data_IF_660224919502
#
_entry.id   IF_660224919502
#
_cell.length_a   1.000
_cell.length_b   1.000
_cell.length_c   1.000
_cell.angle_alpha   90.00
_cell.angle_beta   90.00
_cell.angle_gamma   90.00
#
_symmetry.space_group_name_H-M   'P 1'
#
loop_
_entity.id
_entity.type
_entity.pdbx_description
1 polymer ?
#
# COMPACT_ATOMS: atom_id res chain seq x y z
N UNK A 1 -36.69 -6.51 -25.42
CA UNK A 1 -36.71 -6.46 -26.98
C UNK A 1 -36.40 -7.48 -27.63
N UNK A 2 -34.67 -7.26 -27.01
CA UNK A 2 -33.71 -8.26 -28.19
C UNK A 2 -33.94 -9.37 -27.78
N UNK A 3 -33.86 -9.71 -26.71
CA UNK A 3 -34.27 -11.61 -25.84
C UNK A 3 -35.46 -11.97 -26.73
N UNK A 4 -36.52 -11.10 -27.14
CA UNK A 4 -37.83 -11.56 -28.06
C UNK A 4 -37.42 -11.59 -29.51
N UNK A 5 -36.64 -10.73 -29.92
CA UNK A 5 -36.20 -11.05 -31.52
C UNK A 5 -34.78 -12.11 -31.53
N UNK A 6 -34.52 -13.13 -30.28
CA UNK A 6 -33.31 -14.05 -30.57
C UNK A 6 -32.23 -13.76 -30.67
N UNK A 7 -32.06 -11.89 -30.31
CA UNK A 7 -30.89 -11.33 -30.08
C UNK A 7 -29.85 -11.43 -28.65
N UNK A 8 -29.97 -12.68 -28.07
CA UNK A 8 -29.75 -12.98 -26.75
C UNK A 8 -28.55 -12.78 -26.10
N UNK A 9 -27.45 -12.33 -26.63
CA UNK A 9 -25.76 -12.31 -26.79
C UNK A 9 -26.23 -10.44 -26.48
N UNK A 10 -26.64 -9.86 -27.43
CA UNK A 10 -27.24 -8.06 -26.53
C UNK A 10 -27.72 -8.22 -25.83
N UNK A 11 -29.35 -9.33 -25.56
CA UNK A 11 -29.95 -8.47 -24.55
C UNK A 11 -28.73 -9.11 -22.99
N UNK A 12 -28.16 -10.18 -23.29
CA UNK A 12 -27.47 -10.18 -21.99
C UNK A 12 -26.14 -9.51 -21.73
N UNK A 13 -25.42 -9.00 -22.89
CA UNK A 13 -24.62 -8.08 -22.87
C UNK A 13 -24.54 -6.82 -21.17
N UNK A 14 -25.35 -6.36 -21.25
CA UNK A 14 -25.47 -5.49 -20.39
C UNK A 14 -25.46 -6.03 -18.93
N UNK A 15 -26.01 -6.42 -18.56
CA UNK A 15 -25.85 -7.60 -17.21
C UNK A 15 -24.78 -8.22 -17.25
N UNK A 16 -24.05 -9.11 -18.43
CA UNK A 16 -22.86 -9.75 -18.24
C UNK A 16 -21.67 -8.40 -17.99
N UNK A 17 -22.08 -7.21 -18.15
CA UNK A 17 -20.71 -5.77 -17.89
C UNK A 17 -21.05 -5.72 -16.77
N UNK A 18 -22.51 -5.20 -16.06
CA UNK A 18 -22.17 -4.87 -15.15
C UNK A 18 -22.12 -6.04 -14.01
N UNK A 19 -22.42 -7.25 -13.98
CA UNK A 19 -21.87 -8.54 -13.10
C UNK A 19 -20.48 -8.55 -12.77
N UNK A 20 -19.45 -7.94 -13.93
CA UNK A 20 -18.17 -8.21 -14.56
C UNK A 20 -17.21 -6.97 -13.50
N UNK A 21 -18.70 -5.76 -13.14
CA UNK A 21 -17.62 -4.93 -12.46
C UNK A 21 -17.21 -5.44 -10.97
N UNK A 22 -18.12 -6.28 -10.46
CA UNK A 22 -17.51 -7.04 -9.02
C UNK A 22 -17.46 -8.47 -8.93
N UNK A 23 -17.24 -8.66 -9.74
CA UNK A 23 -16.74 -10.30 -10.30
C UNK A 23 -15.40 -10.55 -9.59
N UNK A 24 -14.56 -9.82 -10.00
CA UNK A 24 -13.08 -10.02 -9.83
C UNK A 24 -13.38 -8.62 -9.38
N UNK A 25 -12.05 -9.16 -7.92
CA UNK A 25 -11.40 -7.78 -7.68
C UNK A 25 -9.86 -7.36 -8.51
N UNK A 26 -9.61 -6.62 -8.72
CA UNK A 26 -8.12 -5.93 -9.40
C UNK A 26 -7.86 -6.74 -10.85
N UNK A 27 -8.72 -7.07 -11.66
CA UNK A 27 -8.44 -7.56 -12.80
C UNK A 27 -7.14 -7.49 -13.13
N UNK A 28 -6.41 -8.18 -14.21
CA UNK A 28 -5.16 -8.02 -15.02
C UNK A 28 -5.33 -6.58 -15.64
N UNK A 29 -4.54 -5.62 -16.07
CA UNK A 29 -4.60 -4.54 -16.20
C UNK A 29 -3.47 -3.77 -17.30
N UNK A 30 -2.62 -5.26 -17.69
CA UNK A 30 -1.85 -5.07 -18.92
C UNK A 30 -2.48 -4.62 -20.12
N UNK A 31 -3.07 -4.63 -20.49
CA UNK A 31 -4.30 -4.06 -21.30
C UNK A 31 -5.45 -3.35 -21.35
N UNK A 32 -5.95 -3.10 -22.62
CA UNK A 32 -7.17 -1.53 -22.54
C UNK A 32 -8.36 -1.59 -21.23
N UNK A 33 -8.98 -2.94 -21.58
CA UNK A 33 -9.87 -3.68 -21.42
C UNK A 33 -10.07 -3.96 -19.59
N UNK A 34 -9.00 -4.57 -19.17
CA UNK A 34 -8.75 -4.50 -17.89
C UNK A 34 -8.26 -2.74 -16.95
N UNK A 35 -7.95 -1.93 -17.79
CA UNK A 35 -7.64 -1.06 -17.32
C UNK A 35 -8.85 -0.41 -17.17
N UNK A 36 -10.19 -0.66 -17.99
CA UNK A 36 -11.36 -0.16 -18.45
C UNK A 36 -12.17 -0.33 -16.91
N UNK A 37 -12.10 -1.68 -16.90
CA UNK A 37 -12.50 -2.70 -16.02
C UNK A 37 -12.27 -1.86 -14.70
N UNK A 38 -10.37 -1.68 -13.99
CA UNK A 38 -10.24 -0.88 -12.77
C UNK A 38 -10.58 0.00 -12.42
N UNK A 39 -10.91 0.63 -14.06
CA UNK A 39 -11.54 2.52 -13.39
C UNK A 39 -12.90 2.26 -13.00
N UNK A 40 -13.46 1.48 -13.97
CA UNK A 40 -15.20 1.17 -13.45
C UNK A 40 -15.49 0.81 -12.13
N UNK A 41 -14.50 -0.44 -11.92
CA UNK A 41 -14.67 -0.45 -10.21
C UNK A 41 -14.51 0.21 -9.25
N UNK A 42 -12.95 1.03 -9.44
CA UNK A 42 -12.60 2.10 -8.85
C UNK A 42 -14.01 3.02 -7.92
N UNK A 43 -14.93 3.83 -9.62
CA UNK A 43 -15.88 4.19 -9.51
C UNK A 43 -16.83 3.98 -8.80
N UNK A 44 -17.23 2.50 -9.05
CA UNK A 44 -18.49 2.31 -8.62
C UNK A 44 -18.22 1.92 -7.18
N UNK A 45 -17.50 1.51 -6.12
CA UNK A 45 -17.36 1.80 -5.19
C UNK A 45 -16.93 3.34 -4.42
N UNK A 46 -16.60 3.75 -5.00
CA UNK A 46 -16.08 5.94 -4.45
C UNK A 46 -18.01 5.91 -4.74
N UNK A 47 -18.27 5.74 -5.62
CA UNK A 47 -19.81 5.73 -5.48
C UNK A 47 -21.14 5.90 -4.73
N UNK A 48 -20.76 4.56 -4.72
CA UNK A 48 -21.52 4.00 -3.91
C UNK A 48 -21.64 4.00 -2.24
N UNK A 49 -19.52 4.07 -2.09
CA UNK A 49 -19.51 4.94 -0.73
C UNK A 49 -20.19 6.20 -0.53
N UNK A 50 -20.00 7.21 -1.33
CA UNK A 50 -19.99 8.23 -1.43
C UNK A 50 -22.40 9.08 -0.89
N UNK A 51 -22.30 7.83 -1.56
CA UNK A 51 -23.80 8.05 -1.70
C UNK A 51 -24.52 7.31 -0.10
N UNK A 52 -24.06 6.49 -0.03
CA UNK A 52 -24.43 5.69 1.37
C UNK A 52 -24.13 6.71 2.45
N UNK A 53 -22.96 7.21 2.72
CA UNK A 53 -22.34 8.41 3.60
C UNK A 53 -23.55 9.98 3.59
N UNK A 54 -23.77 10.32 2.39
CA UNK A 54 -25.11 11.31 2.16
C UNK A 54 -26.31 10.82 2.60
N UNK A 55 -26.48 9.50 2.39
CA UNK A 55 -27.64 9.06 2.79
C UNK A 55 -27.92 8.61 4.52
N UNK A 56 -26.54 8.27 5.11
CA UNK A 56 -26.61 8.44 6.69
C UNK A 56 -26.47 9.49 6.97
N UNK A 57 -25.73 10.52 6.46
CA UNK A 57 -25.79 11.68 7.06
C UNK A 57 -27.64 12.41 6.89
N UNK A 58 -28.44 12.29 5.99
CA UNK A 58 -29.70 13.02 6.25
C UNK A 58 -30.62 12.01 6.77
N UNK A 59 -30.29 10.81 7.22
CA UNK A 59 -31.25 10.03 7.95
C UNK A 59 -30.82 10.74 9.39
N UNK A 60 -29.69 11.41 9.52
CA UNK A 60 -29.38 12.12 11.23
C UNK A 60 -29.70 13.81 11.38
N UNK A 61 -29.30 14.04 10.52
CA UNK A 61 -29.31 15.42 9.82
C UNK A 61 -30.08 16.48 8.99
N UNK A 62 -30.20 17.33 9.40
CA UNK A 62 -31.47 17.63 8.39
C UNK A 62 -30.46 18.87 7.40
N UNK A 63 -29.79 19.34 8.01
CA UNK A 63 -28.52 19.80 6.78
C UNK A 63 -27.29 19.42 6.26
N UNK A 64 -27.34 18.71 5.15
CA UNK A 64 -26.06 19.13 4.24
C UNK A 64 -24.78 19.71 4.30
N UNK A 65 -24.89 20.94 4.85
CA UNK A 65 -24.14 22.17 5.48
C UNK A 65 -23.07 21.34 6.40
N UNK A 66 -23.92 20.53 7.10
CA UNK A 66 -23.35 20.73 8.55
C UNK A 66 -22.19 18.88 7.78
N UNK A 67 -22.28 18.77 7.19
CA UNK A 67 -21.34 17.52 6.45
C UNK A 67 -19.85 17.60 6.84
N UNK A 68 -18.83 18.92 7.06
CA UNK A 68 -17.66 18.57 7.49
C UNK A 68 -17.34 18.40 8.93
N UNK A 69 -18.48 19.38 9.43
CA UNK A 69 -18.47 18.56 10.81
C UNK A 69 -18.39 17.40 11.25
N UNK A 70 -19.27 16.56 10.77
CA UNK A 70 -19.42 15.28 11.10
C UNK A 70 -18.68 13.87 10.32
N UNK A 71 -18.28 14.30 9.17
CA UNK A 71 -17.16 13.29 8.58
C UNK A 71 -15.87 13.98 7.99
N UNK A 72 -15.01 12.79 8.15
CA UNK A 72 -13.79 12.92 7.74
C UNK A 72 -13.63 11.97 6.93
N UNK A 73 -12.81 11.89 5.68
CA UNK A 73 -12.43 10.62 4.89
C UNK A 73 -10.81 10.72 4.87
N UNK A 74 -10.49 9.36 4.67
CA UNK A 74 -9.13 9.35 4.62
C UNK A 74 -8.87 9.04 3.66
N UNK A 75 -8.20 9.03 2.45
CA UNK A 75 -7.56 8.46 0.99
C UNK A 75 -6.57 7.86 1.45
N UNK A 76 -6.54 6.61 1.32
CA UNK A 76 -5.83 5.45 1.28
C UNK A 76 -5.12 4.99 -0.06
N UNK A 77 -3.98 5.44 -0.19
CA UNK A 77 -3.48 5.68 -1.33
C UNK A 77 -4.47 6.23 -2.35
N UNK A 78 -4.09 6.35 -3.92
CA UNK A 78 -4.75 7.37 -4.74
C UNK A 78 -5.95 6.31 -5.24
N UNK A 79 -6.68 5.29 -4.81
CA UNK A 79 -7.14 4.48 -5.69
C UNK A 79 -8.90 4.63 -5.20
N UNK A 80 -9.19 5.25 -4.10
CA UNK A 80 -10.12 5.62 -3.58
C UNK A 80 -10.33 7.18 -3.78
N UNK A 81 -9.38 8.11 -5.01
CA UNK A 81 -9.39 9.46 -4.94
C UNK A 81 -10.54 9.20 -6.27
N UNK A 82 -11.33 9.29 -6.51
CA UNK A 82 -12.41 9.15 -7.39
C UNK A 82 -13.59 9.73 -6.51
N UNK A 83 -13.63 9.39 -5.21
CA UNK A 83 -15.14 9.82 -4.03
C UNK A 83 -14.54 10.86 -4.20
N UNK A 84 -13.61 12.08 -3.91
CA UNK A 84 -14.02 13.12 -4.33
C UNK A 84 -14.82 14.16 -5.24
N UNK A 85 -14.39 14.02 -6.77
CA UNK A 85 -15.04 14.39 -7.58
C UNK A 85 -16.54 14.18 -7.83
N UNK A 86 -16.72 12.68 -7.08
CA UNK A 86 -18.06 11.79 -6.99
C UNK A 86 -18.81 12.73 -6.24
N UNK A 87 -18.40 12.90 -4.76
CA UNK A 87 -19.15 13.68 -3.83
C UNK A 87 -19.39 15.26 -4.11
N UNK A 88 -17.93 15.83 -4.75
CA UNK A 88 -18.94 17.54 -5.83
C UNK A 88 -20.02 17.00 -6.54
N UNK A 89 -19.99 16.01 -7.44
CA UNK A 89 -21.03 16.00 -8.34
C UNK A 89 -22.45 15.66 -7.75
N UNK A 90 -22.44 14.22 -6.53
CA UNK A 90 -23.84 14.23 -5.51
C UNK A 90 -23.91 16.05 -5.13
N UNK A 91 -23.24 16.58 -4.44
CA UNK A 91 -23.54 18.09 -3.80
C UNK A 91 -24.07 18.68 -4.98
N UNK A 92 -23.42 19.04 -6.39
CA UNK A 92 -23.90 19.95 -7.30
C UNK A 92 -24.79 19.32 -8.27
N UNK A 93 -25.03 18.13 -8.65
CA UNK A 93 -25.96 17.55 -9.73
C UNK A 93 -27.03 16.61 -8.99
N UNK A 94 -27.05 16.82 -7.41
CA UNK A 94 -28.20 15.91 -6.55
C UNK A 94 -28.98 16.85 -5.59
N UNK A 95 -28.18 17.58 -4.88
CA UNK A 95 -28.45 17.96 -3.87
C UNK A 95 -28.38 19.55 -4.01
N UNK A 96 -28.28 20.41 -5.36
CA UNK A 96 -28.44 21.84 -5.68
C UNK A 96 -27.58 22.32 -5.31
N UNK A 97 -26.40 22.14 -4.58
CA UNK A 97 -24.86 22.89 -3.85
C UNK A 97 -24.14 23.58 -5.08
N UNK A 98 -24.30 24.82 -4.97
CA UNK A 98 -22.87 25.57 -6.15
C UNK A 98 -21.34 24.90 -5.87
N UNK A 99 -21.20 25.37 -7.27
CA UNK A 99 -19.41 24.83 -7.42
C UNK A 99 -18.75 25.26 -6.33
N UNK A 100 -18.29 26.06 -5.46
CA UNK A 100 -17.44 26.52 -4.84
C UNK A 100 -18.03 26.20 -3.35
N UNK A 101 -19.52 26.00 -3.04
CA UNK A 101 -19.49 25.42 -1.86
C UNK A 101 -19.35 23.61 -1.52
N UNK A 102 -19.93 23.12 -2.44
CA UNK A 102 -19.21 22.01 -3.01
C UNK A 102 -17.43 21.37 -2.82
N UNK A 103 -17.26 22.63 -3.57
CA UNK A 103 -15.57 22.39 -3.22
C UNK A 103 -15.05 22.34 -2.14
N UNK A 104 -15.38 23.89 -2.00
CA UNK A 104 -14.60 23.96 -0.11
C UNK A 104 -15.49 22.90 0.75
N UNK A 105 -16.60 22.03 0.85
CA UNK A 105 -17.07 20.96 1.41
C UNK A 105 -16.31 19.90 1.11
N UNK A 106 -15.93 19.58 0.49
CA UNK A 106 -14.65 18.02 -0.08
C UNK A 106 -13.53 18.74 0.19
N UNK A 107 -13.21 19.78 0.38
CA UNK A 107 -11.60 20.38 0.90
C UNK A 107 -11.69 20.12 2.31
N UNK A 108 -12.74 20.65 3.33
CA UNK A 108 -12.21 20.08 4.62
C UNK A 108 -12.54 18.71 4.74
N UNK A 109 -13.65 17.75 4.16
CA UNK A 109 -13.75 16.29 4.36
C UNK A 109 -12.75 15.35 4.10
N UNK A 110 -12.10 15.33 3.17
CA UNK A 110 -10.61 14.67 2.80
C UNK A 110 -9.55 15.17 2.92
N UNK A 111 -9.00 13.65 3.43
CA UNK A 111 -7.30 13.72 3.41
C UNK A 111 -6.77 12.76 2.51
N UNK A 112 -5.36 12.64 2.40
CA UNK A 112 -4.44 11.86 1.50
C UNK A 112 -3.56 11.15 2.53
N UNK A 113 -3.52 9.95 2.41
CA UNK A 113 -1.91 8.93 2.72
C UNK A 113 -1.36 8.74 1.82
N UNK A 114 -0.30 9.40 1.51
CA UNK A 114 0.27 8.27 0.54
C UNK A 114 1.39 7.07 0.82
N UNK A 115 1.44 6.40 -0.26
CA UNK A 115 2.49 5.03 0.11
C UNK A 115 3.16 4.87 -1.00
N UNK A 116 3.33 5.52 -1.94
CA UNK A 116 3.67 5.65 -3.34
C UNK A 116 4.80 6.51 -3.75
N UNK A 117 6.59 6.41 -3.44
CA UNK A 117 7.38 7.33 -3.77
C UNK A 117 8.43 7.40 -5.40
N UNK A 118 7.79 5.82 -5.55
CA UNK A 118 8.44 6.08 -7.24
C UNK A 118 7.70 6.52 -8.43
N UNK A 119 7.91 7.89 -9.31
CA UNK A 119 7.09 8.55 -10.17
C UNK A 119 6.68 7.44 -11.01
N UNK A 120 7.47 6.90 -11.38
CA UNK A 120 6.68 5.40 -12.63
C UNK A 120 5.76 5.01 -12.22
N UNK A 121 5.67 4.91 -10.68
CA UNK A 121 4.31 3.80 -10.01
C UNK A 121 3.09 4.87 -9.58
N UNK A 122 3.04 6.04 -10.09
CA UNK A 122 2.35 6.59 -9.54
C UNK A 122 1.05 6.53 -10.30
N UNK A 123 -0.29 6.43 -9.90
CA UNK A 123 -1.38 6.23 -10.75
C UNK A 123 -1.84 7.53 -11.57
N UNK A 124 -1.87 6.95 -12.76
CA UNK A 124 -2.21 7.54 -13.74
C UNK A 124 -3.41 6.87 -14.68
N UNK A 125 -3.99 7.90 -15.24
CA UNK A 125 -5.19 7.62 -16.59
C UNK A 125 -5.13 8.28 -17.77
N UNK A 126 -5.05 7.47 -18.68
CA UNK A 126 -5.59 7.74 -20.31
C UNK A 126 -6.94 8.59 -20.21
N UNK A 127 -6.31 9.95 -20.37
CA UNK A 127 -7.43 11.24 -20.40
C UNK A 127 -8.38 10.99 -21.08
N UNK A 128 -8.58 10.09 -22.69
CA UNK A 128 -9.41 10.08 -23.45
C UNK A 128 -10.28 8.66 -22.94
N UNK A 129 -9.57 7.79 -22.61
CA UNK A 129 -10.42 6.59 -21.61
C UNK A 129 -11.02 6.90 -20.71
N UNK A 130 -10.64 7.34 -19.42
CA UNK A 130 -11.33 8.77 -18.60
C UNK A 130 -12.32 9.30 -19.11
N UNK A 131 -12.30 10.35 -19.85
CA UNK A 131 -13.20 11.10 -20.23
C UNK A 131 -14.56 10.75 -20.85
N UNK A 132 -14.29 9.16 -22.13
CA UNK A 132 -14.92 8.16 -22.45
C UNK A 132 -16.24 7.52 -21.55
N UNK A 133 -15.00 7.10 -20.58
CA UNK A 133 -15.85 6.13 -19.11
C UNK A 133 -17.07 7.13 -18.18
N UNK A 134 -16.53 8.19 -17.75
CA UNK A 134 -16.71 8.80 -16.33
C UNK A 134 -16.83 10.50 -17.03
N UNK A 135 -17.80 10.82 -18.05
CA UNK A 135 -17.76 12.33 -18.66
C UNK A 135 -17.77 13.24 -17.73
N UNK A 136 -19.19 12.85 -16.64
CA UNK A 136 -19.11 14.24 -15.89
C UNK A 136 -18.17 14.33 -14.82
N UNK A 137 -18.00 13.46 -14.37
CA UNK A 137 -16.47 13.30 -13.11
C UNK A 137 -15.45 14.06 -14.29
N UNK A 138 -14.92 13.61 -15.02
CA UNK A 138 -13.66 14.07 -16.41
C UNK A 138 -13.93 15.89 -16.27
N UNK A 139 -15.30 16.58 -16.24
CA UNK A 139 -15.80 18.01 -16.30
C UNK A 139 -15.57 18.17 -15.02
N UNK A 140 -15.84 17.85 -13.71
CA UNK A 140 -15.40 18.24 -12.30
C UNK A 140 -14.17 17.94 -12.53
N UNK A 141 -12.99 16.95 -12.37
CA UNK A 141 -12.06 17.42 -12.66
C UNK A 141 -10.99 18.29 -13.32
N UNK A 142 -11.73 19.03 -14.30
CA UNK A 142 -11.54 19.98 -15.37
C UNK A 142 -11.33 20.74 -14.80
N UNK A 143 -12.19 21.44 -13.66
CA UNK A 143 -12.79 21.88 -13.12
C UNK A 143 -11.83 22.70 -12.12
N UNK A 144 -11.99 21.34 -11.56
CA UNK A 144 -10.73 21.37 -10.15
C UNK A 144 -9.29 21.57 -10.98
N UNK A 145 -9.18 20.86 -11.94
CA UNK A 145 -7.31 21.36 -12.19
C UNK A 145 -7.22 22.67 -12.93
N UNK A 146 -8.23 23.46 -13.33
CA UNK A 146 -8.00 24.79 -13.84
C UNK A 146 -8.04 25.89 -12.66
N UNK A 147 -9.11 25.93 -11.81
CA UNK A 147 -8.71 26.20 -10.28
C UNK A 147 -7.47 26.10 -9.41
N UNK A 148 -6.86 24.54 -9.60
CA UNK A 148 -5.39 24.75 -8.99
C UNK A 148 -4.59 25.42 -9.61
N UNK A 149 -4.49 25.00 -10.75
CA UNK A 149 -3.04 25.38 -11.75
C UNK A 149 -3.22 27.27 -11.92
N UNK A 150 -4.04 27.44 -11.86
CA UNK A 150 -4.48 29.58 -11.37
C UNK A 150 -3.84 29.70 -9.82
N UNK A 151 -3.92 29.07 -8.91
CA UNK A 151 -3.26 29.24 -7.79
C UNK A 151 -1.96 29.08 -7.76
N UNK A 152 -1.65 27.82 -8.44
CA UNK A 152 0.21 27.67 -8.74
C UNK A 152 0.53 28.81 -9.98
N UNK A 153 0.01 29.80 -10.48
CA UNK A 153 0.28 30.64 -11.34
C UNK A 153 0.64 31.71 -10.68
N UNK A 154 0.07 31.85 -9.26
CA UNK A 154 0.31 33.23 -8.33
C UNK A 154 1.67 33.38 -7.76
N UNK A 155 2.40 31.79 -7.75
CA UNK A 155 3.47 31.48 -7.23
C UNK A 155 4.51 31.41 -8.07
N UNK A 156 4.23 30.85 -9.13
CA UNK A 156 4.92 29.88 -10.05
C UNK A 156 4.84 30.76 -11.68
N UNK A 157 4.32 31.94 -11.47
CA UNK A 157 3.95 33.19 -12.76
C UNK A 157 4.90 32.79 -13.78
N UNK A 158 6.05 32.41 -13.92
CA UNK A 158 7.25 32.33 -15.00
C UNK A 158 7.64 31.08 -15.27
N UNK A 159 7.27 30.09 -14.26
CA UNK A 159 7.56 28.45 -14.44
C UNK A 159 6.61 27.37 -15.19
N UNK A 160 5.85 27.64 -16.17
CA UNK A 160 4.84 27.01 -16.48
C UNK A 160 5.20 25.79 -16.46
N UNK A 161 6.42 24.77 -16.71
CA UNK A 161 7.02 23.76 -16.49
C UNK A 161 6.61 23.09 -14.93
N UNK A 162 7.05 23.61 -14.44
CA UNK A 162 6.48 23.84 -12.75
C UNK A 162 4.96 23.23 -12.32
N UNK A 163 4.15 24.08 -13.19
CA UNK A 163 2.59 24.05 -12.94
C UNK A 163 2.24 22.72 -13.76
N UNK A 164 3.06 22.41 -14.76
CA UNK A 164 2.24 21.07 -15.74
C UNK A 164 2.77 20.07 -15.10
N UNK A 165 3.77 20.03 -14.80
CA UNK A 165 4.40 18.91 -13.69
C UNK A 165 3.18 18.94 -12.57
N UNK A 166 2.77 19.85 -11.17
CA UNK A 166 1.74 19.73 -10.39
C UNK A 166 0.32 19.66 -10.59
N UNK A 167 0.26 20.00 -12.12
CA UNK A 167 -1.04 20.44 -12.76
C UNK A 167 -1.60 18.44 -12.73
N UNK A 168 -3.55 18.33 -12.04
CA UNK A 168 -3.99 17.31 -12.40
C UNK A 168 -4.08 16.75 -13.84
N UNK A 169 -4.66 17.12 -14.54
CA UNK A 169 -4.34 16.94 -16.37
C UNK A 169 -3.49 17.24 -17.04
N UNK A 170 -2.21 16.34 -17.74
CA UNK A 170 -1.36 16.80 -18.22
C UNK A 170 -0.62 15.55 -19.09
N UNK A 171 -0.23 15.61 -20.03
CA UNK A 171 0.59 14.70 -21.25
C UNK A 171 -0.32 13.58 -21.32
N UNK A 172 -1.60 13.94 -21.81
CA UNK A 172 -3.01 13.13 -21.93
C UNK A 172 -2.74 12.03 -20.37
N UNK A 173 -2.64 12.77 -19.62
CA UNK A 173 -2.97 11.72 -18.31
C UNK A 173 -3.84 12.21 -16.70
N UNK A 174 -4.43 11.67 -16.83
CA UNK A 174 -4.98 12.41 -15.18
C UNK A 174 -4.18 11.64 -13.81
N UNK A 175 -3.58 12.48 -13.20
CA UNK A 175 -2.64 12.39 -12.39
C UNK A 175 -3.50 12.47 -10.45
N UNK A 176 -3.88 11.25 -10.54
CA UNK A 176 -4.64 10.67 -9.54
C UNK A 176 -3.78 11.41 -8.25
N UNK A 177 -2.39 11.06 -7.76
CA UNK A 177 -2.00 11.60 -6.67
C UNK A 177 -2.11 13.52 -6.66
N UNK A 178 -2.03 14.08 -7.78
CA UNK A 178 -2.21 15.16 -7.97
C UNK A 178 -3.49 15.97 -7.74
N UNK A 179 -4.47 14.99 -8.27
CA UNK A 179 -5.70 14.97 -7.52
C UNK A 179 -6.04 15.39 -6.09
N UNK A 180 -5.33 14.56 -5.60
CA UNK A 180 -4.96 14.34 -4.09
C UNK A 180 -4.75 15.31 -3.11
N UNK A 181 -3.51 16.57 -3.80
CA UNK A 181 -2.70 17.17 -4.02
C UNK A 181 -3.43 18.50 -3.74
N UNK A 182 -4.22 18.78 -5.08
CA UNK A 182 -5.01 19.61 -5.10
C UNK A 182 -6.42 19.87 -3.59
N UNK A 183 -7.32 18.93 -3.65
CA UNK A 183 -8.06 18.62 -3.21
C UNK A 183 -8.38 18.70 -1.76
N UNK A 184 -7.72 17.20 -0.92
CA UNK A 184 -6.94 17.18 0.15
C UNK A 184 -6.90 17.93 1.02
N UNK A 185 -7.41 18.36 2.64
CA UNK A 185 -6.83 19.12 3.53
C UNK A 185 -5.42 19.31 4.09
N UNK A 186 -5.08 17.71 4.65
CA UNK A 186 -3.71 17.37 4.96
C UNK A 186 -3.05 16.00 3.85
N UNK A 187 -1.65 15.52 3.90
CA UNK A 187 -1.21 14.80 3.20
C UNK A 187 -0.45 14.45 4.05
N UNK A 188 -0.40 13.22 3.98
CA UNK A 188 0.94 12.42 5.32
C UNK A 188 1.65 11.39 4.60
N UNK A 189 3.03 11.21 4.92
CA UNK A 189 3.44 10.26 4.43
C UNK A 189 3.69 9.20 6.16
N UNK A 190 3.75 8.09 5.71
CA UNK A 190 3.65 6.84 6.79
C UNK A 190 4.78 6.37 7.57
N UNK A 191 5.75 7.85 7.28
CA UNK A 191 7.06 7.84 8.13
C UNK A 191 7.87 8.82 8.33
N UNK A 192 8.53 9.53 8.76
CA UNK A 192 9.24 10.47 9.25
C UNK A 192 10.22 10.22 8.13
N UNK A 193 11.01 9.73 7.27
CA UNK A 193 11.75 9.91 6.44
C UNK A 193 10.94 9.88 5.22
N UNK A 194 9.56 9.13 5.01
CA UNK A 194 8.93 8.99 4.20
C UNK A 194 7.96 10.14 3.48
N UNK A 195 8.07 11.00 5.18
CA UNK A 195 7.38 12.39 5.03
C UNK A 195 8.15 13.51 4.06
N UNK A 196 9.47 13.19 4.63
CA UNK A 196 10.59 14.12 4.10
C UNK A 196 10.82 14.10 2.49
N UNK A 197 10.82 12.78 2.17
CA UNK A 197 10.85 12.59 0.81
C UNK A 197 8.96 13.23 -0.29
N UNK A 198 8.37 13.07 0.28
CA UNK A 198 7.06 13.80 0.03
C UNK A 198 7.54 15.21 -0.61
N UNK A 199 7.99 15.90 0.86
CA UNK A 199 8.37 17.24 0.70
C UNK A 199 9.64 18.24 0.00
N UNK A 200 10.10 16.93 0.11
CA UNK A 200 12.23 17.73 -0.59
C UNK A 200 11.37 17.02 -2.06
N UNK A 201 11.36 15.95 -2.03
CA UNK A 201 11.25 15.26 -3.82
C UNK A 201 9.68 15.11 -4.27
N UNK A 202 8.78 14.93 -3.73
CA UNK A 202 7.55 13.98 -4.29
C UNK A 202 6.64 15.46 -5.37
N UNK A 203 6.54 15.92 -3.59
CA UNK A 203 5.45 16.79 -4.31
C UNK A 203 6.20 18.53 -3.81
N UNK A 204 7.61 18.75 -3.78
CA UNK A 204 8.39 19.46 -3.43
C UNK A 204 7.51 20.73 -3.66
N UNK A 205 6.79 20.96 -5.35
CA UNK A 205 6.56 22.32 -5.72
C UNK A 205 4.93 22.45 -4.94
N UNK A 206 4.48 21.97 -4.59
CA UNK A 206 3.30 22.12 -3.71
C UNK A 206 3.70 22.10 -2.49
N UNK A 207 4.68 21.31 -1.46
CA UNK A 207 5.17 21.56 -0.37
C UNK A 207 5.46 23.35 0.13
N UNK A 208 6.31 23.86 -1.35
CA UNK A 208 6.74 25.01 -1.29
C UNK A 208 5.95 26.07 -0.70
N UNK A 209 4.61 25.94 -1.34
CA UNK A 209 3.24 26.68 -1.54
C UNK A 209 2.32 27.07 -0.52
N UNK A 210 2.13 25.42 -0.07
CA UNK A 210 1.31 24.82 1.01
C UNK A 210 1.94 23.78 2.19
N UNK A 211 2.98 24.21 3.01
CA UNK A 211 3.59 23.60 3.56
C UNK A 211 2.66 22.68 4.85
N UNK A 212 1.85 23.83 5.77
CA UNK A 212 0.93 23.37 6.62
C UNK A 212 0.26 21.99 5.78
N UNK A 213 -0.04 21.60 4.76
CA UNK A 213 -0.66 20.58 4.61
C UNK A 213 0.08 19.04 4.56
N UNK A 214 1.54 18.95 4.78
CA UNK A 214 2.34 17.91 4.75
C UNK A 214 2.64 17.35 6.29
N UNK A 215 2.19 16.29 6.62
CA UNK A 215 2.27 15.44 7.97
C UNK A 215 2.78 14.43 7.61
N UNK A 216 3.81 13.81 9.02
CA UNK A 216 4.38 12.29 9.41
C UNK A 216 3.60 11.78 10.15
N UNK A 217 2.77 10.87 9.62
CA UNK A 217 2.08 10.01 10.82
C UNK A 217 3.01 8.55 10.34
N UNK A 218 3.15 8.19 11.67
CA UNK A 218 3.89 6.83 11.34
C UNK A 218 2.91 6.04 11.74
N UNK A 219 3.35 5.05 10.79
CA UNK A 219 2.71 4.01 10.81
C UNK A 219 2.77 2.94 12.30
N UNK A 220 1.73 2.15 13.31
CA UNK A 220 2.10 1.83 14.41
C UNK A 220 2.03 0.29 13.96
N UNK A 221 2.09 -0.25 15.22
CA UNK A 221 1.86 -1.98 15.34
C UNK A 221 0.73 -1.97 16.70
N UNK A 222 0.10 -3.25 16.96
CA UNK A 222 -0.42 -3.57 17.78
C UNK A 222 0.05 -4.56 18.57
N UNK A 223 0.50 -4.14 19.58
CA UNK A 223 1.01 -5.29 20.22
C UNK A 223 0.39 -6.75 21.05
N UNK A 224 -0.72 -6.07 20.91
CA UNK A 224 -2.07 -7.39 21.56
C UNK A 224 -1.73 -8.13 20.35
N UNK A 225 -1.98 -8.22 18.92
CA UNK A 225 -1.75 -8.96 18.02
C UNK A 225 -0.37 -10.28 17.84
N UNK A 226 0.55 -8.93 17.65
CA UNK A 226 1.94 -9.15 17.00
C UNK A 226 2.47 -9.89 18.22
N UNK A 227 2.65 -9.47 18.94
CA UNK A 227 2.90 -9.75 20.76
C UNK A 227 2.68 -11.21 21.52
N UNK A 228 1.34 -10.30 22.19
CA UNK A 228 0.53 -11.51 22.87
C UNK A 228 -0.02 -12.30 22.52
N UNK A 229 -0.90 -12.54 20.84
CA UNK A 229 -1.85 -13.23 19.96
C UNK A 229 -0.22 -14.03 19.39
N UNK A 230 0.83 -13.39 18.85
CA UNK A 230 1.27 -13.85 17.92
C UNK A 230 2.80 -15.13 18.76
N UNK A 231 3.25 -13.90 19.60
CA UNK A 231 4.63 -14.50 20.05
C UNK A 231 4.60 -14.98 22.11
N UNK A 232 3.78 -16.05 22.10
CA UNK A 232 2.61 -15.79 23.63
C UNK A 232 4.46 -16.35 25.09
N UNK A 233 5.13 -16.74 24.48
CA UNK A 233 6.52 -16.96 24.93
C UNK A 233 7.41 -16.12 25.58
N UNK A 234 7.26 -14.83 24.16
CA UNK A 234 7.62 -13.64 24.50
C UNK A 234 6.95 -12.82 25.64
N UNK A 235 5.72 -12.96 25.31
CA UNK A 235 4.96 -12.37 25.90
C UNK A 235 4.88 -12.30 27.38
N UNK A 236 4.80 -13.69 27.76
CA UNK A 236 4.62 -14.03 29.17
C UNK A 236 6.41 -13.98 30.27
N UNK A 237 7.68 -14.24 28.98
CA UNK A 237 8.49 -13.60 29.17
C UNK A 237 8.45 -12.32 29.36
N UNK A 238 8.24 -11.23 29.26
CA UNK A 238 7.91 -9.82 29.65
C UNK A 238 7.10 -9.25 30.37
N UNK A 239 5.90 -10.28 30.86
CA UNK A 239 5.40 -10.12 31.88
C UNK A 239 5.87 -10.70 32.97
N UNK A 240 6.63 -11.44 33.15
CA UNK A 240 7.43 -11.52 34.58
C UNK A 240 8.54 -10.51 35.01
N UNK A 241 9.04 -9.58 33.97
CA UNK A 241 9.45 -8.43 34.61
C UNK A 241 8.90 -6.95 34.61
N UNK A 242 7.55 -7.09 33.70
CA UNK A 242 6.83 -5.84 33.59
C UNK A 242 5.79 -5.61 35.06
N UNK A 243 5.49 -4.76 35.61
CA UNK A 243 4.47 -4.27 36.58
C UNK A 243 3.73 -3.50 35.71
N UNK A 244 1.86 -4.03 35.86
CA UNK A 244 0.65 -3.17 35.29
C UNK A 244 0.82 -4.02 34.16
N UNK A 245 -0.46 -3.50 33.27
CA UNK A 245 -1.22 -4.50 32.14
C UNK A 245 -0.97 -3.73 30.67
N UNK A 246 0.26 -4.58 30.11
CA UNK A 246 0.99 -3.87 28.72
C UNK A 246 0.06 -3.91 27.63
N UNK A 247 -1.04 -4.64 27.66
CA UNK A 247 -2.06 -4.96 26.81
C UNK A 247 -2.94 -3.25 26.87
N UNK A 248 -2.82 -2.73 27.62
CA UNK A 248 -3.70 -1.32 27.60
C UNK A 248 -2.45 -0.38 27.40
N UNK A 249 -1.43 -0.56 28.23
CA UNK A 249 -0.61 0.65 28.27
C UNK A 249 0.82 0.36 27.90
N UNK A 250 1.51 0.37 26.53
CA UNK A 250 2.24 0.24 25.46
C UNK A 250 3.60 0.67 26.50
N UNK A 251 4.06 1.90 27.14
CA UNK A 251 4.71 2.85 27.66
C UNK A 251 5.59 1.53 28.71
N UNK A 252 4.99 0.62 29.21
CA UNK A 252 5.29 0.16 30.33
C UNK A 252 6.32 -1.09 29.95
N UNK A 253 6.45 -0.98 28.31
CA UNK A 253 7.95 -1.65 27.94
C UNK A 253 9.38 -1.17 28.39
N UNK A 254 9.02 -0.02 28.82
CA UNK A 254 10.33 0.85 28.98
C UNK A 254 10.76 0.31 30.40
N UNK A 255 10.11 -0.51 31.18
CA UNK A 255 10.33 -1.24 32.35
C UNK A 255 11.75 -2.59 31.85
N UNK A 256 11.69 -3.26 30.51
CA UNK A 256 12.50 -3.90 29.94
C UNK A 256 13.70 -3.46 30.32
N UNK A 257 14.47 -1.80 30.22
CA UNK A 257 15.33 -1.38 29.77
C UNK A 257 16.91 -2.02 30.52
N UNK A 258 16.01 -1.61 32.01
CA UNK A 258 17.25 -2.28 33.12
C UNK A 258 17.37 -3.97 33.09
N UNK A 259 17.10 -4.49 32.14
CA UNK A 259 17.46 -5.82 31.93
C UNK A 259 17.88 -6.36 31.06
N UNK A 260 18.44 -5.42 29.91
CA UNK A 260 19.15 -5.97 28.68
C UNK A 260 20.34 -6.56 28.52
N UNK A 261 21.18 -5.83 29.80
CA UNK A 261 22.39 -7.14 30.11
C UNK A 261 22.60 -8.20 31.24
N UNK A 262 21.19 -8.34 31.24
CA UNK A 262 20.85 -9.57 32.81
C UNK A 262 21.24 -10.58 32.16
N UNK A 263 22.44 -11.40 32.67
CA UNK A 263 21.88 -12.66 31.95
C UNK A 263 21.29 -13.69 32.41
N UNK A 264 19.85 -13.97 33.54
CA UNK A 264 19.08 -14.32 33.54
C UNK A 264 18.21 -14.27 32.08
N UNK A 265 17.62 -13.35 32.28
CA UNK A 265 16.93 -12.10 31.56
C UNK A 265 16.70 -12.78 29.98
N UNK A 266 18.67 -12.54 29.58
CA UNK A 266 18.89 -12.92 28.44
C UNK A 266 18.65 -14.48 27.80
N UNK A 267 19.32 -15.24 28.74
CA UNK A 267 19.06 -16.41 29.04
C UNK A 267 17.54 -16.77 28.64
N UNK A 268 16.62 -16.53 29.32
CA UNK A 268 15.09 -16.83 29.16
C UNK A 268 14.67 -16.20 27.38
N UNK A 269 15.08 -15.06 27.12
CA UNK A 269 14.88 -14.86 25.77
C UNK A 269 15.24 -15.34 24.85
N UNK A 270 16.74 -15.78 24.74
CA UNK A 270 17.18 -16.59 23.93
C UNK A 270 16.70 -18.39 24.01
N UNK A 271 16.18 -18.51 24.73
CA UNK A 271 15.27 -19.78 24.86
C UNK A 271 14.53 -19.53 23.94
N UNK A 272 13.49 -18.20 24.24
CA UNK A 272 12.25 -18.10 23.40
C UNK A 272 12.17 -17.98 21.99
N UNK A 273 13.05 -17.51 21.45
CA UNK A 273 13.66 -17.34 20.24
C UNK A 273 14.06 -18.92 19.35
N UNK A 274 14.91 -19.48 20.49
CA UNK A 274 15.16 -20.97 20.03
C UNK A 274 14.09 -22.05 20.13
N UNK A 275 13.04 -21.72 20.70
CA UNK A 275 11.99 -22.33 20.86
C UNK A 275 10.65 -22.22 19.42
N UNK A 276 10.40 -20.70 19.08
CA UNK A 276 10.04 -20.29 18.17
C UNK A 276 10.84 -20.71 16.94
N UNK A 277 11.91 -20.94 16.78
CA UNK A 277 12.61 -21.52 15.74
C UNK A 277 12.08 -23.05 15.13
N UNK A 278 12.32 -24.01 16.26
CA UNK A 278 12.12 -25.40 16.53
C UNK A 278 10.77 -25.29 15.92
N UNK A 279 9.82 -24.23 16.77
CA UNK A 279 8.13 -24.86 15.98
C UNK A 279 8.27 -24.20 14.30
N UNK A 280 8.93 -23.56 14.08
CA UNK A 280 9.07 -22.59 12.79
C UNK A 280 9.27 -23.88 11.79
N UNK A 281 10.57 -24.47 12.04
CA UNK A 281 11.57 -25.70 11.57
C UNK A 281 10.47 -26.91 10.73
N UNK A 282 9.70 -26.89 12.24
CA UNK A 282 8.85 -27.78 12.35
C UNK A 282 7.84 -28.41 11.31
N UNK A 283 7.54 -26.90 11.35
CA UNK A 283 5.91 -26.30 9.95
C UNK A 283 6.32 -26.58 8.82
N UNK A 284 7.71 -26.08 8.75
CA UNK A 284 8.17 -25.73 7.25
C UNK A 284 8.46 -27.72 7.21
N UNK A 285 9.10 -28.50 7.91
CA UNK A 285 9.00 -29.85 7.20
C UNK A 285 7.85 -30.78 7.39
N UNK A 286 6.70 -30.44 7.92
CA UNK A 286 5.28 -30.82 7.51
C UNK A 286 4.80 -30.61 6.86
N UNK A 287 5.12 -29.04 6.13
CA UNK A 287 4.03 -28.09 4.68
C UNK A 287 5.43 -28.45 3.44
N UNK A 288 6.24 -28.93 3.59
CA UNK A 288 7.65 -28.90 2.04
C UNK A 288 8.18 -29.85 2.24
N UNK A 289 8.46 -30.73 3.60
CA UNK A 289 9.53 -32.00 3.33
C UNK A 289 11.07 -30.98 4.01
N UNK A 290 11.07 -29.78 3.95
CA UNK A 290 12.21 -29.05 4.13
C UNK A 290 12.76 -29.31 5.78
N UNK A 291 13.85 -30.05 5.98
CA UNK A 291 14.43 -29.82 7.40
C UNK A 291 15.56 -28.63 7.14
N UNK A 292 14.87 -27.54 8.25
CA UNK A 292 15.68 -26.22 8.71
C UNK A 292 16.75 -26.13 10.01
N UNK A 293 17.32 -26.04 9.76
CA UNK A 293 18.30 -25.97 11.35
C UNK A 293 18.16 -24.59 11.93
N UNK A 294 17.55 -24.79 13.42
CA UNK A 294 16.95 -23.98 14.46
C UNK A 294 18.06 -22.90 14.55
N UNK A 295 18.83 -23.46 14.73
CA UNK A 295 20.50 -23.32 15.30
C UNK A 295 20.80 -22.12 13.79
N UNK A 296 20.58 -21.67 12.82
CA UNK A 296 21.04 -20.93 12.12
C UNK A 296 21.22 -19.86 12.12
N UNK A 297 21.43 -18.66 11.71
CA UNK A 297 20.49 -17.08 11.54
C UNK A 297 19.46 -17.57 10.48
N UNK A 298 18.30 -16.91 10.98
CA UNK A 298 17.47 -16.91 9.84
C UNK A 298 16.99 -15.44 9.24
N UNK A 299 17.75 -15.13 8.15
CA UNK A 299 17.56 -14.27 7.46
C UNK A 299 16.21 -13.91 6.63
N UNK A 300 15.02 -13.61 7.20
CA UNK A 300 14.05 -13.37 6.66
C UNK A 300 13.58 -12.60 5.58
N UNK A 301 13.35 -12.87 4.37
CA UNK A 301 12.57 -11.88 3.87
C UNK A 301 11.16 -12.29 3.13
N UNK A 302 10.39 -11.72 4.21
CA UNK A 302 8.66 -11.99 3.88
C UNK A 302 7.96 -10.88 3.75
N UNK A 303 7.64 -10.67 2.16
CA UNK A 303 6.85 -9.66 1.70
C UNK A 303 6.34 -10.13 0.00
N UNK A 304 5.73 -9.34 -0.45
CA UNK A 304 5.12 -9.31 -1.79
C UNK A 304 6.26 -8.91 -2.72
N UNK A 305 6.14 -9.17 -4.02
CA UNK A 305 7.48 -9.61 -4.64
C UNK A 305 7.32 -8.43 -5.61
N UNK A 306 8.31 -7.29 -5.47
CA UNK A 306 7.99 -6.45 -6.13
C UNK A 306 9.87 -5.81 -6.25
N UNK A 307 9.92 -5.27 -7.15
CA UNK A 307 11.46 -4.85 -7.87
C UNK A 307 11.82 -3.46 -6.48
N UNK A 308 10.91 -2.89 -6.25
CA UNK A 308 11.38 -1.56 -4.84
C UNK A 308 11.51 -2.16 -3.52
N UNK A 309 11.35 -3.89 -3.25
CA UNK A 309 11.73 -4.28 -2.27
C UNK A 309 12.79 -5.17 -2.18
N UNK A 310 13.63 -5.37 -3.38
CA UNK A 310 14.90 -5.85 -3.71
C UNK A 310 14.96 -7.33 -3.60
N UNK A 311 14.06 -8.08 -3.55
CA UNK A 311 14.33 -9.64 -3.83
C UNK A 311 15.49 -10.09 -4.55
N UNK A 312 15.22 -9.31 -5.74
CA UNK A 312 16.68 -9.61 -6.59
C UNK A 312 17.94 -9.06 -6.15
N UNK A 313 18.15 -8.13 -5.26
CA UNK A 313 19.50 -7.89 -4.58
C UNK A 313 19.06 -9.18 -3.31
N UNK A 314 18.83 -9.75 -2.72
CA UNK A 314 18.87 -10.87 -2.17
C UNK A 314 19.21 -11.89 -2.94
N UNK A 315 18.88 -11.94 -3.80
CA UNK A 315 19.50 -13.11 -4.75
C UNK A 315 20.46 -12.84 -5.00
N UNK A 316 21.25 -12.17 -5.30
CA UNK A 316 22.75 -11.39 -5.89
C UNK A 316 23.50 -11.57 -4.36
N UNK A 317 22.76 -11.04 -3.29
CA UNK A 317 23.44 -11.61 -2.07
C UNK A 317 24.00 -13.10 -1.43
N UNK A 318 22.67 -14.16 -2.07
CA UNK A 318 23.04 -15.39 -1.53
C UNK A 318 23.70 -16.10 -2.78
N UNK A 319 23.88 -16.11 -3.75
CA UNK A 319 25.44 -16.24 -5.10
C UNK A 319 26.53 -15.56 -4.62
N UNK A 320 26.53 -14.40 -3.94
CA UNK A 320 27.98 -13.75 -3.23
C UNK A 320 28.48 -14.59 -2.63
N UNK A 321 27.68 -14.79 -1.20
CA UNK A 321 28.05 -15.96 -0.23
C UNK A 321 28.53 -17.58 -0.95
N UNK A 322 27.52 -18.01 -1.52
CA UNK A 322 27.60 -19.10 -2.26
C UNK A 322 29.22 -18.85 -3.21
N UNK A 323 29.33 -18.30 -3.53
CA UNK A 323 30.40 -18.36 -4.44
C UNK A 323 31.70 -17.64 -3.50
N UNK A 324 31.19 -17.48 -2.53
CA UNK A 324 32.36 -16.91 -1.13
C UNK A 324 32.93 -17.81 -0.60
N UNK A 325 32.29 -19.27 -0.40
CA UNK A 325 32.15 -20.47 0.31
C UNK A 325 32.76 -21.12 -0.85
N UNK A 326 32.35 -21.30 -2.42
CA UNK A 326 33.39 -21.88 -2.67
C UNK A 326 35.04 -21.76 -2.97
N UNK A 327 34.85 -20.56 -2.38
CA UNK A 327 36.66 -19.82 -2.59
C UNK A 327 37.10 -20.05 -1.61
N UNK A 328 36.19 -19.96 -0.18
CA UNK A 328 37.02 -20.56 1.23
C UNK A 328 35.83 -20.95 2.01
N UNK A 329 35.67 -22.24 2.06
CA UNK A 329 35.04 -22.96 3.23
C UNK A 329 34.74 -22.76 4.41
N UNK A 330 35.37 -21.74 4.75
CA UNK A 330 35.50 -21.17 6.17
C UNK A 330 35.09 -20.26 6.47
N UNK A 331 34.71 -19.24 5.74
CA UNK A 331 34.50 -17.72 5.38
C UNK A 331 32.85 -17.57 6.33
N UNK A 332 32.40 -18.66 6.43
CA UNK A 332 30.92 -18.77 7.18
C UNK A 332 31.18 -19.14 8.42
N UNK A 333 31.08 -19.08 9.71
CA UNK A 333 31.28 -19.47 11.44
C UNK A 333 29.93 -19.90 11.73
N UNK A 334 28.57 -19.18 11.33
CA UNK A 334 27.65 -19.67 11.32
C UNK A 334 26.32 -19.99 10.51
N UNK A 335 26.07 -20.87 10.57
CA UNK A 335 24.74 -21.30 9.62
C UNK A 335 23.48 -20.13 9.29
N UNK A 336 23.78 -19.77 8.23
CA UNK A 336 22.59 -19.04 7.41
C UNK A 336 21.45 -19.93 6.70
N UNK A 337 20.13 -19.77 7.18
CA UNK A 337 19.12 -20.45 6.70
C UNK A 337 18.16 -18.81 5.87
N UNK A 338 18.30 -18.67 4.65
CA UNK A 338 17.66 -17.48 4.01
C UNK A 338 15.87 -17.85 3.46
N UNK A 339 15.03 -17.12 4.07
CA UNK A 339 13.66 -17.87 3.93
C UNK A 339 13.04 -16.78 3.36
N UNK A 340 11.92 -16.80 2.21
CA UNK A 340 11.69 -16.09 1.36
C UNK A 340 10.11 -16.95 1.78
N UNK A 341 9.56 -15.77 1.26
CA UNK A 341 7.81 -15.82 1.24
C UNK A 341 7.25 -14.38 0.80
N UNK A 342 6.66 -15.13 -0.18
CA UNK A 342 6.53 -14.13 -1.74
C UNK A 342 4.87 -14.82 -2.10
N UNK A 343 3.96 -13.45 -3.05
CA UNK A 343 3.90 -13.72 -3.92
C UNK A 343 3.32 -12.62 -5.38
N UNK A 344 3.45 -12.92 -6.43
CA UNK A 344 3.29 -11.74 -7.49
C UNK A 344 2.20 -11.62 -7.51
N UNK A 345 1.52 -10.15 -8.34
CA UNK A 345 0.85 -9.70 -9.23
C UNK A 345 0.89 -10.79 -10.30
N UNK A 346 -0.78 -11.04 -10.99
CA UNK A 346 -0.59 -12.05 -11.94
C UNK A 346 -0.35 -11.61 -13.41
N UNK A 347 0.02 -10.52 -13.49
CA UNK A 347 0.19 -9.64 -14.44
C UNK A 347 1.83 -8.89 -14.30
N UNK A 348 2.14 -9.23 -13.31
CA UNK A 348 3.75 -8.89 -12.89
C UNK A 348 4.46 -9.67 -13.35
N UNK A 349 5.11 -10.31 -14.96
CA UNK A 349 6.00 -11.03 -15.32
C UNK A 349 7.13 -10.87 -14.72
N UNK A 350 8.08 -9.57 -15.06
CA UNK A 350 9.84 -9.98 -13.57
C UNK A 350 9.20 -9.99 -12.61
N UNK A 351 8.51 -10.20 -11.39
CA UNK A 351 8.42 -10.49 -10.37
C UNK A 351 7.99 -12.28 -10.28
N UNK A 352 7.23 -12.57 -11.36
CA UNK A 352 7.58 -14.04 -11.34
C UNK A 352 8.66 -14.59 -11.96
N UNK A 353 9.33 -14.09 -12.83
CA UNK A 353 10.99 -14.07 -13.15
C UNK A 353 11.84 -14.31 -11.92
N UNK A 354 11.59 -13.07 -11.07
CA UNK A 354 12.43 -13.56 -9.98
C UNK A 354 12.01 -14.39 -8.72
N UNK A 355 10.67 -14.98 -8.58
CA UNK A 355 10.27 -16.17 -7.91
C UNK A 355 10.68 -16.92 -8.40
N UNK A 356 10.90 -17.65 -10.22
CA UNK A 356 11.60 -18.47 -10.66
C UNK A 356 13.15 -18.51 -10.60
N UNK A 357 14.05 -17.18 -10.27
CA UNK A 357 15.27 -17.11 -9.60
C UNK A 357 15.40 -17.69 -8.54
N UNK A 358 14.79 -17.55 -7.53
CA UNK A 358 14.65 -17.72 -5.97
C UNK A 358 14.79 -19.28 -5.69
N UNK A 359 13.66 -19.91 -6.64
CA UNK A 359 14.03 -21.11 -6.46
C UNK A 359 14.95 -22.21 -7.43
N UNK A 360 15.59 -21.74 -8.55
CA UNK A 360 16.96 -21.94 -9.30
C UNK A 360 18.13 -21.72 -8.48
N UNK A 361 17.74 -20.63 -7.45
CA UNK A 361 18.89 -20.30 -6.31
C UNK A 361 18.85 -20.96 -5.64
N UNK A 362 17.54 -21.75 -4.83
CA UNK A 362 17.14 -22.60 -3.66
C UNK A 362 17.64 -24.43 -4.32
N UNK A 363 17.36 -24.56 -5.55
CA UNK A 363 18.09 -25.71 -6.26
C UNK A 363 19.51 -26.09 -6.05
N UNK A 364 20.03 -24.68 -6.81
CA UNK A 364 21.77 -24.39 -6.53
C UNK A 364 22.29 -24.97 -5.25
N UNK A 365 21.89 -24.16 -4.08
CA UNK A 365 22.58 -23.68 -3.06
C UNK A 365 22.13 -25.57 -2.32
N UNK A 366 21.17 -25.40 -1.89
CA UNK A 366 20.73 -26.87 -1.46
C UNK A 366 20.60 -28.42 -1.93
N UNK A 367 20.98 -28.45 -2.96
CA UNK A 367 21.83 -29.67 -3.63
C UNK A 367 23.45 -30.04 -3.79
N UNK A 368 23.98 -28.85 -3.62
CA UNK A 368 25.27 -28.65 -2.94
C UNK A 368 25.97 -28.80 -1.85
N UNK A 369 26.71 -29.83 -2.10
CA UNK A 369 27.59 -30.80 -1.20
C UNK A 369 28.69 -29.69 -0.18
N UNK A 370 29.21 -28.79 -0.77
CA UNK A 370 29.61 -27.88 -0.43
C UNK A 370 28.99 -26.68 0.64
N UNK A 371 27.93 -26.52 0.63
CA UNK A 371 27.16 -25.52 1.20
C UNK A 371 26.40 -26.61 2.25
N UNK A 372 26.45 -27.81 2.39
CA UNK A 372 26.15 -28.10 3.65
C UNK A 372 26.15 -27.86 5.22
N UNK A 373 25.57 -27.81 6.01
CA UNK A 373 25.93 -27.13 7.40
C UNK A 373 25.92 -25.98 7.24
N UNK A 374 26.14 -24.91 6.27
CA UNK A 374 26.63 -23.24 5.88
C UNK A 374 25.68 -22.52 5.63
N UNK A 375 24.64 -22.80 4.36
CA UNK A 375 23.66 -22.24 4.05
C UNK A 375 22.67 -22.63 3.64
N UNK A 376 21.55 -22.18 3.38
CA UNK A 376 20.46 -23.10 3.32
C UNK A 376 19.00 -21.72 2.09
N UNK A 377 18.30 -22.17 1.53
CA UNK A 377 17.04 -21.05 1.14
C UNK A 377 15.89 -21.97 0.80
N UNK A 378 15.19 -21.39 1.44
CA UNK A 378 13.62 -21.94 2.26
C UNK A 378 12.57 -21.10 0.98
N UNK A 379 12.00 -21.23 0.25
CA UNK A 379 10.82 -20.13 -0.22
C UNK A 379 9.19 -20.97 -0.26
#
# INVERSE_FOLDING_TARGET
HSFNEGIYDKAMADQTFAEAISKVLYPSDDHMQGKMLRLKQFYFLASATMQSMIKRHKAVFDDLNSLPEHVVIQINETHPALAMPELMRILMDEEDFGWDEAYGMVKKIFHYTNHTIMTEAMECWDENMFRLLLPRIYQIICAINEKYCQKLSVYYSKEEEKIAQMAVIGNNEIRMANLCVALCRRINGVSNLHADILKTRIFKGSYQIFPQKYLAITNGITHRRWLALANQGLYHLVREYVKGDILKDYRLFEQILPYKDDKEFCKKYEKVKRNNKIRFAKYIKEKQGIEVNPESIFDVHCKRLHEYKRQLLKCLHIIYIYQKIKKDPTCITTPITFIFAAKAAPGYARAKEIIRLIHSIQEMVNKDPDMDGKIQVVF
#
